data_IF_319107595359
#
_entry.id   IF_319107595359
#
_cell.length_a   1.000
_cell.length_b   1.000
_cell.length_c   1.000
_cell.angle_alpha   90.00
_cell.angle_beta   90.00
_cell.angle_gamma   90.00
#
_symmetry.space_group_name_H-M   'P 1'
#
loop_
_entity.id
_entity.type
_entity.pdbx_description
1 polymer ?
#
# COMPACT_ATOMS: atom_id res chain seq x y z
N UNK A 1 -6.16 5.53 1.91
CA UNK A 1 -7.73 4.95 0.87
C UNK A 1 -6.40 4.84 -0.62
N UNK A 2 -5.70 5.08 -1.36
CA UNK A 2 -5.18 4.88 -2.49
C UNK A 2 -4.96 3.47 -2.26
N UNK A 3 -4.00 2.89 -1.51
CA UNK A 3 -3.60 1.30 -1.14
C UNK A 3 -4.96 0.59 -1.11
N UNK A 4 -6.10 1.12 -0.24
CA UNK A 4 -7.20 0.41 -0.19
C UNK A 4 -7.89 0.33 -1.86
N UNK A 5 -7.88 1.03 -2.35
CA UNK A 5 -8.14 1.49 -3.93
C UNK A 5 -7.38 0.02 -5.05
N UNK A 6 -6.25 0.27 -5.02
CA UNK A 6 -5.25 -0.85 -5.48
C UNK A 6 -5.74 -1.92 -5.21
N UNK A 7 -5.40 -2.20 -3.76
CA UNK A 7 -5.70 -3.88 -3.56
C UNK A 7 -6.89 -4.50 -3.53
N UNK A 8 -8.52 -3.46 -3.96
CA UNK A 8 -9.77 -4.41 -4.06
C UNK A 8 -9.67 -4.06 -5.60
N UNK A 9 -8.77 -3.07 -6.41
CA UNK A 9 -9.49 -2.96 -7.89
C UNK A 9 -10.63 -2.15 -7.92
N UNK A 10 -10.76 -0.84 -7.04
CA UNK A 10 -11.92 -0.17 -7.03
C UNK A 10 -12.08 0.51 -7.55
N UNK A 11 -11.59 0.78 -9.13
CA UNK A 11 -11.11 1.53 -10.16
C UNK A 11 -12.26 0.92 -11.64
N UNK A 12 -12.56 -0.50 -10.92
CA UNK A 12 -13.24 -1.00 -12.32
C UNK A 12 -14.84 -1.51 -11.88
N UNK A 13 -15.34 -1.02 -12.28
CA UNK A 13 -17.23 -1.32 -11.39
C UNK A 13 -18.05 -2.09 -12.38
N UNK A 14 -18.11 -3.27 -12.30
CA UNK A 14 -19.33 -4.15 -12.77
C UNK A 14 -20.84 -4.31 -12.54
N UNK A 15 -21.51 -4.20 -13.23
CA UNK A 15 -22.74 -4.05 -13.30
C UNK A 15 -23.66 -4.99 -14.15
N UNK A 16 -25.11 -5.83 -13.83
CA UNK A 16 -25.84 -6.38 -14.55
C UNK A 16 -26.95 -5.89 -14.68
N UNK A 17 -27.73 -5.84 -15.45
CA UNK A 17 -29.07 -5.65 -15.54
C UNK A 17 -29.97 -6.57 -14.54
N UNK A 18 -30.55 -5.91 -13.51
CA UNK A 18 -32.09 -6.56 -12.85
C UNK A 18 -32.93 -5.95 -13.31
N UNK A 19 -34.47 -6.62 -12.45
CA UNK A 19 -35.75 -6.46 -12.91
C UNK A 19 -36.10 -5.23 -12.58
N UNK A 20 -35.52 -4.09 -12.06
CA UNK A 20 -35.89 -2.92 -11.59
C UNK A 20 -34.53 -1.80 -11.60
N UNK A 21 -33.33 -2.47 -11.50
CA UNK A 21 -32.38 -1.44 -11.48
C UNK A 21 -30.92 -2.21 -11.47
N UNK A 22 -29.89 -1.57 -11.83
CA UNK A 22 -28.84 -2.33 -12.10
C UNK A 22 -28.22 -2.56 -10.82
N UNK A 23 -27.62 -3.56 -10.92
CA UNK A 23 -26.81 -4.75 -9.54
C UNK A 23 -25.92 -4.55 -9.99
N UNK A 24 -25.23 -3.72 -8.89
CA UNK A 24 -23.32 -3.95 -8.90
C UNK A 24 -23.11 -5.77 -8.38
N UNK A 25 -22.00 -5.98 -9.43
CA UNK A 25 -20.98 -7.46 -9.30
C UNK A 25 -20.31 -7.05 -8.12
N UNK A 26 -20.22 -7.77 -7.16
CA UNK A 26 -18.93 -8.05 -6.24
C UNK A 26 -18.84 -9.05 -5.41
N UNK A 27 -17.59 -9.74 -5.30
CA UNK A 27 -16.93 -10.96 -4.35
C UNK A 27 -17.48 -12.15 -5.56
N UNK A 28 -18.62 -12.74 -4.50
CA UNK A 28 -19.10 -13.96 -4.81
C UNK A 28 -19.59 -13.76 -6.29
N UNK A 29 -20.47 -12.81 -6.50
CA UNK A 29 -21.56 -12.74 -7.35
C UNK A 29 -20.22 -12.11 -8.79
N UNK A 30 -19.72 -11.87 -8.59
CA UNK A 30 -18.04 -11.39 -9.73
C UNK A 30 -17.95 -12.77 -10.72
N UNK A 31 -18.67 -12.64 -11.84
CA UNK A 31 -18.08 -14.06 -12.22
C UNK A 31 -16.60 -14.32 -13.04
N UNK A 32 -15.88 -12.56 -13.28
CA UNK A 32 -14.81 -12.57 -14.10
C UNK A 32 -14.54 -10.78 -13.83
N UNK A 33 -13.12 -11.13 -14.00
CA UNK A 33 -12.21 -10.12 -13.37
C UNK A 33 -11.79 -9.02 -14.97
N UNK A 34 -11.46 -8.03 -15.25
CA UNK A 34 -10.94 -7.14 -16.14
C UNK A 34 -9.63 -6.41 -15.45
N UNK A 35 -8.45 -6.32 -16.27
CA UNK A 35 -7.72 -6.06 -15.92
C UNK A 35 -6.94 -5.44 -17.49
N UNK A 36 -6.36 -4.29 -17.18
CA UNK A 36 -6.01 -3.40 -17.95
C UNK A 36 -4.70 -3.47 -18.34
N UNK A 37 -4.06 -3.60 -19.34
CA UNK A 37 -2.01 -3.61 -19.18
C UNK A 37 -1.50 -1.98 -19.67
N UNK A 38 -2.05 -1.55 -20.32
CA UNK A 38 -1.96 -0.44 -21.32
C UNK A 38 -2.89 0.96 -20.73
N UNK A 39 -3.50 1.22 -19.90
CA UNK A 39 -4.54 2.38 -19.59
C UNK A 39 -3.85 3.00 -18.67
N UNK A 40 -3.66 4.24 -18.48
CA UNK A 40 -3.19 5.20 -17.61
C UNK A 40 -3.92 5.26 -16.99
N UNK A 41 -3.75 5.88 -15.37
CA UNK A 41 -4.37 6.04 -14.53
C UNK A 41 -5.57 6.69 -13.96
N UNK A 42 -5.72 7.89 -15.31
CA UNK A 42 -6.28 9.24 -15.08
C UNK A 42 -7.66 8.71 -16.46
N UNK A 43 -7.22 7.44 -17.21
CA UNK A 43 -8.30 7.34 -18.13
C UNK A 43 -9.47 6.20 -17.49
N UNK A 44 -10.83 7.25 -18.17
CA UNK A 44 -11.98 6.52 -17.98
C UNK A 44 -12.24 5.27 -19.31
N UNK A 45 -12.95 4.16 -19.17
CA UNK A 45 -13.08 3.22 -20.22
C UNK A 45 -14.45 2.14 -19.86
N UNK A 46 -15.17 2.28 -20.42
CA UNK A 46 -16.32 0.93 -20.45
C UNK A 46 -16.52 0.31 -21.48
N UNK A 47 -17.20 -0.86 -21.22
CA UNK A 47 -17.81 -1.40 -22.40
C UNK A 47 -18.76 -2.91 -22.12
N UNK A 48 -19.61 -3.43 -22.74
CA UNK A 48 -20.15 -4.82 -22.50
C UNK A 48 -19.64 -6.31 -22.71
N UNK A 49 -19.27 -6.53 -21.30
CA UNK A 49 -18.78 -7.71 -21.94
C UNK A 49 -20.19 -8.93 -21.19
N UNK A 50 -20.32 -10.24 -22.85
CA UNK A 50 -21.24 -11.19 -22.78
C UNK A 50 -20.51 -12.56 -22.50
N UNK A 51 -20.65 -13.22 -21.79
CA UNK A 51 -19.81 -14.67 -21.37
C UNK A 51 -20.91 -15.70 -22.02
N UNK A 52 -19.60 -16.25 -23.57
CA UNK A 52 -20.63 -17.19 -24.16
C UNK A 52 -20.46 -18.71 -23.80
N UNK A 53 -19.41 -19.31 -23.20
CA UNK A 53 -19.36 -20.37 -23.00
C UNK A 53 -18.28 -20.15 -21.65
N UNK A 54 -17.84 -21.00 -21.37
CA UNK A 54 -16.03 -21.75 -20.13
C UNK A 54 -15.24 -20.74 -21.12
N UNK A 55 -14.59 -20.27 -22.26
CA UNK A 55 -13.74 -20.24 -22.33
C UNK A 55 -13.86 -18.43 -23.55
N UNK A 56 -15.12 -18.36 -24.04
CA UNK A 56 -15.24 -17.37 -25.39
C UNK A 56 -16.44 -16.48 -24.58
N UNK A 57 -15.88 -15.35 -24.64
CA UNK A 57 -16.82 -14.19 -24.36
C UNK A 57 -16.38 -13.27 -25.47
N UNK A 58 -17.64 -12.27 -25.44
CA UNK A 58 -18.18 -11.69 -26.49
C UNK A 58 -18.10 -9.88 -26.03
N UNK A 59 -17.22 -8.89 -26.33
CA UNK A 59 -17.14 -7.94 -26.00
C UNK A 59 -18.05 -6.87 -26.81
N UNK A 60 -18.57 -6.02 -26.48
CA UNK A 60 -18.91 -4.32 -27.09
C UNK A 60 -19.29 -2.98 -26.54
N UNK A 61 -19.85 -2.70 -27.31
CA UNK A 61 -20.20 -0.91 -26.80
C UNK A 61 -18.94 -0.34 -25.87
N UNK A 62 -18.25 -0.46 -26.90
CA UNK A 62 -16.73 0.21 -26.02
C UNK A 62 -16.92 2.21 -26.02
N UNK A 63 -17.02 2.54 -24.78
CA UNK A 63 -16.22 3.71 -24.81
C UNK A 63 -15.09 4.48 -23.83
N UNK A 64 -14.44 5.27 -24.80
CA UNK A 64 -13.34 5.80 -23.91
C UNK A 64 -13.80 7.44 -23.80
N UNK A 65 -13.34 8.01 -22.39
CA UNK A 65 -13.94 9.13 -21.97
C UNK A 65 -15.32 9.72 -22.23
N UNK A 66 -16.19 8.88 -22.14
CA UNK A 66 -17.66 9.07 -22.46
C UNK A 66 -17.84 9.58 -23.83
N UNK A 67 -17.12 9.27 -24.89
CA UNK A 67 -17.05 8.50 -26.31
C UNK A 67 -17.17 7.18 -26.76
N UNK A 68 -18.80 7.53 -27.66
CA UNK A 68 -18.21 5.54 -28.22
C UNK A 68 -17.68 6.05 -29.40
N UNK A 69 -16.73 4.89 -29.31
CA UNK A 69 -16.12 4.58 -30.06
C UNK A 69 -17.02 4.17 -31.59
N UNK A 70 -16.65 5.18 -33.07
CA UNK A 70 -17.46 4.41 -34.26
C UNK A 70 -17.32 2.68 -34.56
N UNK A 71 -16.13 2.41 -34.51
CA UNK A 71 -15.72 1.37 -34.22
C UNK A 71 -16.45 0.24 -33.22
N UNK A 72 -17.66 0.21 -33.35
CA UNK A 72 -18.69 -0.90 -32.53
C UNK A 72 -18.52 -2.21 -33.07
N UNK A 73 -17.21 -2.75 -33.67
CA UNK A 73 -17.44 -3.77 -33.66
C UNK A 73 -17.88 -5.27 -32.78
N UNK A 74 -18.42 -5.74 -32.56
CA UNK A 74 -18.98 -7.13 -31.42
C UNK A 74 -17.30 -7.98 -31.86
N UNK A 75 -16.52 -7.92 -31.00
CA UNK A 75 -15.57 -8.20 -30.95
C UNK A 75 -15.77 -10.19 -29.78
N UNK A 76 -15.41 -11.54 -29.94
CA UNK A 76 -15.21 -12.53 -29.67
C UNK A 76 -13.79 -12.42 -29.71
N UNK A 77 -13.22 -12.98 -28.14
CA UNK A 77 -12.23 -13.11 -27.24
C UNK A 77 -12.28 -14.64 -26.58
N UNK A 78 -11.00 -14.97 -26.27
CA UNK A 78 -10.89 -15.94 -25.09
C UNK A 78 -10.31 -15.66 -23.86
N UNK A 79 -11.04 -15.86 -22.41
CA UNK A 79 -10.54 -16.03 -21.45
C UNK A 79 -8.84 -16.04 -21.47
N UNK A 80 -8.60 -15.26 -20.52
CA UNK A 80 -6.76 -15.37 -19.66
C UNK A 80 -6.36 -15.19 -20.83
N UNK A 81 -6.67 -14.98 -22.10
CA UNK A 81 -5.63 -14.14 -23.10
C UNK A 81 -5.65 -12.59 -22.70
N UNK A 82 -4.36 -12.20 -23.39
CA UNK A 82 -4.29 -10.73 -23.54
C UNK A 82 -5.36 -10.27 -25.05
N UNK A 83 -5.91 -9.23 -25.00
CA UNK A 83 -6.75 -8.81 -25.93
C UNK A 83 -6.92 -7.55 -26.49
N UNK A 84 -6.11 -7.04 -27.55
CA UNK A 84 -6.30 -6.01 -28.12
C UNK A 84 -7.90 -5.04 -28.49
N UNK A 85 -8.28 -4.26 -27.59
CA UNK A 85 -9.63 -3.54 -28.17
C UNK A 85 -9.72 -2.45 -28.42
N UNK A 86 -10.52 -1.80 -28.68
CA UNK A 86 -10.77 -0.57 -29.03
C UNK A 86 -10.88 0.38 -27.62
N UNK A 87 -10.26 0.48 -26.64
CA UNK A 87 -10.21 0.62 -25.83
C UNK A 87 -8.82 0.33 -24.88
N UNK A 88 -8.15 -0.04 -25.29
CA UNK A 88 -6.63 -0.27 -24.98
C UNK A 88 -6.76 -1.98 -24.76
N UNK A 89 -5.71 -2.57 -24.05
CA UNK A 89 -5.14 -4.24 -24.15
C UNK A 89 -5.58 -4.51 -22.63
N UNK A 90 -6.60 -5.36 -22.99
CA UNK A 90 -7.24 -5.82 -21.33
C UNK A 90 -7.20 -7.72 -21.45
N UNK A 91 -7.11 -8.04 -20.35
CA UNK A 91 -7.34 -9.92 -19.98
C UNK A 91 -8.58 -9.72 -19.34
N UNK A 92 -9.44 -10.59 -19.86
CA UNK A 92 -10.46 -11.16 -18.83
C UNK A 92 -10.16 -12.67 -18.34
N UNK A 93 -10.48 -12.49 -16.80
CA UNK A 93 -9.90 -13.96 -16.02
C UNK A 93 -11.36 -14.33 -14.99
N UNK A 94 -11.65 -15.60 -15.58
CA UNK A 94 -13.11 -15.98 -14.68
C UNK A 94 -11.99 -16.17 -13.10
N UNK A 95 -13.00 -15.23 -12.46
CA UNK A 95 -13.12 -15.49 -10.66
C UNK A 95 -13.29 -16.94 -10.13
N UNK A 96 -12.78 -17.37 -8.87
CA UNK A 96 -12.97 -18.33 -8.37
C UNK A 96 -14.64 -18.90 -8.08
N UNK A 97 -15.79 -17.96 -8.45
CA UNK A 97 -17.08 -17.74 -8.50
C UNK A 97 -17.63 -18.18 -9.99
N UNK A 98 -17.16 -18.61 -10.90
CA UNK A 98 -17.57 -18.60 -12.18
C UNK A 98 -17.80 -20.04 -12.22
N UNK A 99 -19.05 -20.23 -13.14
CA UNK A 99 -19.79 -21.50 -12.88
C UNK A 99 -20.35 -22.00 -14.39
N UNK A 100 -19.36 -21.70 -15.07
CA UNK A 100 -18.81 -21.92 -16.27
C UNK A 100 -20.36 -20.89 -17.77
N UNK A 101 -21.18 -20.19 -16.66
CA UNK A 101 -22.53 -20.29 -18.04
C UNK A 101 -22.93 -18.42 -16.67
N UNK A 102 -22.82 -17.29 -17.51
CA UNK A 102 -23.89 -15.93 -16.54
C UNK A 102 -24.66 -15.70 -18.05
N UNK A 103 -25.86 -16.03 -17.77
CA UNK A 103 -27.16 -15.42 -18.72
C UNK A 103 -26.62 -13.77 -19.49
N UNK A 104 -26.37 -12.87 -18.11
CA UNK A 104 -26.99 -11.44 -18.37
C UNK A 104 -25.76 -10.77 -18.90
N UNK A 105 -25.60 -9.21 -19.64
CA UNK A 105 -24.58 -8.81 -19.91
C UNK A 105 -23.67 -8.22 -18.87
N UNK A 106 -22.31 -8.17 -18.90
CA UNK A 106 -21.75 -7.64 -17.56
C UNK A 106 -21.21 -5.96 -18.11
N UNK A 107 -22.00 -4.98 -17.46
CA UNK A 107 -21.56 -3.56 -18.16
C UNK A 107 -20.14 -3.47 -16.85
N UNK A 108 -19.04 -3.50 -17.81
CA UNK A 108 -18.01 -3.31 -17.32
C UNK A 108 -16.98 -1.96 -17.46
N UNK A 109 -17.04 -1.08 -16.20
CA UNK A 109 -16.24 0.60 -16.41
C UNK A 109 -15.23 0.89 -15.76
N UNK A 110 -14.49 1.08 -15.90
CA UNK A 110 -13.25 1.98 -15.51
C UNK A 110 -13.23 3.16 -15.01
N UNK A 111 -12.97 3.60 -13.78
CA UNK A 111 -12.96 4.94 -13.45
C UNK A 111 -11.56 5.60 -13.40
N UNK A 112 -11.56 6.88 -13.74
CA UNK A 112 -9.94 7.11 -13.63
C UNK A 112 -9.37 7.24 -11.70
N UNK A 113 -8.28 6.48 -11.12
CA UNK A 113 -7.95 6.41 -9.97
C UNK A 113 -7.58 7.40 -9.32
N UNK A 114 -7.80 8.87 -9.31
CA UNK A 114 -8.18 9.93 -8.73
C UNK A 114 -9.51 10.26 -8.58
N UNK A 115 -10.58 9.89 -9.56
CA UNK A 115 -11.51 10.22 -9.41
C UNK A 115 -12.18 9.04 -8.52
N UNK A 116 -11.70 7.94 -8.70
CA UNK A 116 -12.21 6.68 -7.45
C UNK A 116 -11.65 6.78 -6.73
N UNK A 117 -10.21 7.15 -6.00
CA UNK A 117 -10.15 8.13 -4.67
C UNK A 117 -11.26 9.22 -4.04
N UNK A 118 -11.01 10.09 -4.57
CA UNK A 118 -12.21 11.07 -3.92
C UNK A 118 -13.53 10.56 -4.08
N UNK A 119 -14.24 9.53 -4.74
CA UNK A 119 -15.29 9.32 -4.38
C UNK A 119 -15.46 8.34 -3.27
N UNK A 120 -14.85 7.50 -2.93
CA UNK A 120 -14.66 6.84 -2.02
C UNK A 120 -14.29 7.16 -0.42
N UNK A 121 -13.05 8.57 -1.18
CA UNK A 121 -12.52 9.55 0.39
C UNK A 121 -13.96 9.90 0.94
N UNK A 122 -14.88 10.46 -0.35
CA UNK A 122 -16.07 11.57 0.10
C UNK A 122 -17.20 10.50 0.80
N UNK A 123 -17.36 8.82 0.73
CA UNK A 123 -18.42 8.60 0.78
C UNK A 123 -17.73 7.70 2.80
N UNK A 124 -16.50 7.90 3.04
CA UNK A 124 -15.67 7.26 4.35
C UNK A 124 -15.85 8.85 5.38
N UNK A 125 -16.91 8.11 6.21
CA UNK A 125 -16.59 9.24 7.78
C UNK A 125 -15.52 8.57 8.86
N UNK A 126 -14.83 9.42 9.39
CA UNK A 126 -13.97 9.03 10.67
C UNK A 126 -14.06 9.66 11.60
N UNK A 127 -14.58 9.30 12.57
CA UNK A 127 -15.05 10.04 13.73
C UNK A 127 -14.31 9.48 15.08
N UNK A 128 -14.37 10.53 15.79
CA UNK A 128 -14.38 10.02 17.38
C UNK A 128 -15.58 9.96 18.23
N UNK A 129 -15.59 8.62 18.64
CA UNK A 129 -17.01 7.96 19.62
C UNK A 129 -17.29 9.41 20.42
N UNK A 130 -16.25 10.01 20.92
CA UNK A 130 -16.52 10.71 21.97
C UNK A 130 -14.97 12.12 21.84
N UNK A 131 -15.25 13.65 22.30
CA UNK A 131 -14.07 14.04 22.40
C UNK A 131 -13.19 13.91 23.54
N UNK A 132 -13.44 13.06 24.34
CA UNK A 132 -12.23 12.38 25.32
C UNK A 132 -12.09 11.16 25.11
N UNK A 133 -12.78 10.00 24.25
CA UNK A 133 -12.17 8.87 23.29
C UNK A 133 -11.08 8.79 22.43
N UNK A 134 -10.65 7.41 23.20
CA UNK A 134 -9.80 7.29 21.96
C UNK A 134 -10.28 6.13 21.15
N UNK A 135 -11.80 5.56 20.84
CA UNK A 135 -12.40 5.11 20.04
C UNK A 135 -12.37 5.79 18.60
N UNK A 136 -12.06 5.65 17.47
CA UNK A 136 -12.44 5.92 16.37
C UNK A 136 -13.52 5.06 15.60
N UNK A 137 -14.71 5.82 15.21
CA UNK A 137 -15.17 5.06 14.22
C UNK A 137 -15.28 5.57 13.12
N UNK A 138 -15.35 3.95 11.92
CA UNK A 138 -15.34 4.05 10.87
C UNK A 138 -16.40 3.46 9.92
N UNK A 139 -17.34 4.52 9.45
CA UNK A 139 -18.32 4.37 8.38
C UNK A 139 -18.08 4.59 7.07
N UNK A 140 -18.97 3.68 6.01
CA UNK A 140 -18.54 4.26 4.35
C UNK A 140 -20.16 4.20 4.03
N UNK A 141 -20.31 4.55 3.01
CA UNK A 141 -21.71 4.75 2.18
C UNK A 141 -21.10 3.94 0.93
N UNK A 142 -21.83 2.72 0.33
CA UNK A 142 -21.67 1.97 -0.56
C UNK A 142 -23.38 1.31 -1.29
N UNK A 143 -23.35 1.12 -2.57
CA UNK A 143 -24.47 0.29 -2.70
C UNK A 143 -24.17 -1.44 -2.48
N UNK A 144 -23.13 -1.68 -2.37
CA UNK A 144 -22.83 -2.62 -1.79
C UNK A 144 -22.27 -2.63 -0.11
N UNK A 145 -23.24 -4.06 0.74
CA UNK A 145 -22.70 -4.36 2.07
C UNK A 145 -21.04 -4.80 2.07
N UNK A 146 -20.90 -5.72 1.30
CA UNK A 146 -19.61 -6.92 0.96
C UNK A 146 -18.69 -6.03 0.67
N UNK A 147 -18.74 -5.22 -0.23
CA UNK A 147 -17.93 -4.01 -0.86
C UNK A 147 -17.58 -3.13 0.45
N UNK A 148 -18.82 -2.77 1.07
CA UNK A 148 -18.31 -1.48 1.86
C UNK A 148 -17.39 -2.20 3.11
N UNK A 149 -17.67 -3.81 3.94
CA UNK A 149 -17.08 -4.11 5.21
C UNK A 149 -15.25 -4.17 4.31
N UNK A 150 -15.33 -5.26 2.83
CA UNK A 150 -14.10 -5.26 2.63
C UNK A 150 -13.19 -3.92 2.71
N UNK A 151 -14.12 -2.49 2.16
CA UNK A 151 -13.00 -1.78 2.16
C UNK A 151 -12.58 -1.52 3.60
N UNK A 152 -13.34 -1.09 4.47
CA UNK A 152 -13.07 -1.07 5.91
C UNK A 152 -11.92 -1.64 6.23
N UNK A 153 -11.98 -3.07 6.34
CA UNK A 153 -11.43 -3.87 6.72
C UNK A 153 -10.29 -3.82 6.01
N UNK A 154 -10.01 -3.53 4.75
CA UNK A 154 -9.26 -3.19 4.08
C UNK A 154 -7.65 -2.28 4.50
N UNK A 155 -8.95 -1.34 4.86
CA UNK A 155 -8.09 0.28 5.44
C UNK A 155 -7.51 0.05 6.81
N UNK A 156 -8.28 -0.47 7.59
CA UNK A 156 -7.29 -1.17 9.27
C UNK A 156 -6.21 -2.04 8.63
N UNK A 157 -6.16 -3.16 7.94
CA UNK A 157 -4.92 -3.32 7.52
C UNK A 157 -3.86 -2.38 6.97
N UNK A 158 -4.04 -2.21 5.84
CA UNK A 158 -3.47 -0.85 5.58
C UNK A 158 -2.45 0.49 6.85
N UNK A 159 -3.85 0.59 7.85
CA UNK A 159 -3.34 1.54 8.57
C UNK A 159 -2.28 0.70 9.76
N UNK A 160 -2.27 -0.61 9.93
CA UNK A 160 -1.63 -1.07 10.94
C UNK A 160 -0.66 -1.53 10.09
N UNK A 161 0.01 -2.35 8.95
CA UNK A 161 1.21 -2.28 8.47
C UNK A 161 1.60 -0.66 8.21
N UNK A 162 1.05 0.31 7.58
CA UNK A 162 2.07 1.66 7.54
C UNK A 162 2.36 1.86 9.13
N UNK A 163 1.63 1.36 9.77
CA UNK A 163 2.33 1.84 10.96
C UNK A 163 3.17 1.14 11.75
N UNK A 164 3.70 -0.17 11.74
CA UNK A 164 4.40 -1.12 11.78
C UNK A 164 5.57 -0.60 10.87
N UNK A 165 5.18 0.10 9.76
CA UNK A 165 7.02 0.31 8.68
C UNK A 165 7.06 1.56 9.56
N UNK A 166 6.19 2.86 9.83
CA UNK A 166 6.50 4.11 10.58
C UNK A 166 7.22 3.57 11.44
N UNK A 167 6.99 2.66 12.92
CA UNK A 167 8.02 2.29 13.82
C UNK A 167 8.90 1.51 13.33
N UNK A 168 9.16 0.64 12.74
CA UNK A 168 10.14 0.26 12.22
C UNK A 168 11.28 1.06 12.03
N UNK A 169 10.90 2.46 10.92
CA UNK A 169 11.42 2.98 10.27
C UNK A 169 12.35 4.31 11.24
N UNK A 170 11.58 4.37 12.56
CA UNK A 170 11.80 5.48 13.33
C UNK A 170 12.95 4.98 14.09
N UNK A 171 12.71 3.23 14.71
CA UNK A 171 13.87 2.72 15.40
C UNK A 171 15.11 2.39 14.53
N UNK A 172 15.03 2.13 13.20
CA UNK A 172 16.14 2.20 12.37
C UNK A 172 17.30 3.87 12.34
N UNK A 173 16.11 4.77 12.08
CA UNK A 173 16.88 5.89 11.93
C UNK A 173 17.62 6.61 13.02
N UNK A 174 16.38 6.45 14.82
CA UNK A 174 17.12 6.42 16.04
C UNK A 174 18.84 5.51 16.19
N UNK A 175 18.81 4.09 15.71
CA UNK A 175 19.67 3.41 15.71
C UNK A 175 21.03 4.20 14.80
N UNK A 176 20.66 4.48 13.78
CA UNK A 176 21.54 4.79 13.03
C UNK A 176 22.41 6.63 13.69
N UNK A 177 21.76 7.25 14.54
CA UNK A 177 21.75 8.33 14.93
C UNK A 177 22.56 8.18 16.05
N UNK A 178 21.88 6.68 17.08
CA UNK A 178 23.07 6.53 18.29
C UNK A 178 24.72 6.24 17.69
N UNK A 179 24.28 5.60 16.52
CA UNK A 179 25.66 4.80 15.92
C UNK A 179 26.64 6.07 15.63
N UNK A 180 26.20 6.64 14.77
CA UNK A 180 26.91 8.37 14.35
C UNK A 180 27.53 8.79 15.66
N UNK A 181 26.51 9.04 16.69
CA UNK A 181 26.70 10.09 17.95
C UNK A 181 28.15 9.25 19.03
N UNK A 182 27.97 7.77 18.78
CA UNK A 182 29.26 6.89 19.54
C UNK A 182 30.11 6.86 18.90
N UNK A 183 30.25 7.35 17.26
CA UNK A 183 31.87 7.44 16.73
C UNK A 183 31.90 8.49 16.75
N UNK A 184 31.27 9.69 16.79
CA UNK A 184 31.35 11.26 17.48
C UNK A 184 32.56 11.23 19.00
N UNK A 185 31.96 10.21 19.93
CA UNK A 185 32.21 10.35 21.06
C UNK A 185 33.68 9.72 21.29
N UNK A 186 33.16 8.74 20.80
CA UNK A 186 35.10 7.95 20.69
C UNK A 186 36.17 8.63 19.89
N UNK A 187 35.80 9.50 18.93
CA UNK A 187 37.01 9.96 18.40
C UNK A 187 37.56 11.26 19.28
N UNK A 188 36.06 12.08 20.05
CA UNK A 188 36.53 13.17 20.91
C UNK A 188 37.33 12.12 21.92
N UNK A 189 36.79 11.10 22.48
CA UNK A 189 37.32 10.64 23.89
C UNK A 189 38.88 9.79 23.45
N UNK A 190 39.20 9.52 22.12
CA UNK A 190 40.69 9.27 21.37
C UNK A 190 41.93 9.98 21.19
N UNK A 191 41.06 11.51 21.00
CA UNK A 191 42.28 13.05 21.44
C UNK A 191 42.03 13.36 22.28
N UNK A 192 41.53 13.01 23.08
CA UNK A 192 41.90 13.71 24.91
C UNK A 192 42.77 12.88 25.66
N UNK A 193 41.98 11.44 25.36
CA UNK A 193 43.36 10.57 25.88
C UNK A 193 45.10 11.01 24.85
N UNK A 194 44.96 11.29 23.68
CA UNK A 194 46.08 11.22 23.04
C UNK A 194 46.77 12.52 23.64
N UNK A 195 45.94 13.61 23.71
CA UNK A 195 46.28 14.93 24.81
C UNK A 195 46.61 14.70 25.75
N UNK A 196 46.38 13.83 26.77
CA UNK A 196 46.56 13.42 28.36
C UNK A 196 47.90 12.64 27.99
N UNK A 197 48.24 12.01 27.12
CA UNK A 197 49.70 10.79 26.56
C UNK A 197 50.40 12.46 26.69
N UNK A 198 50.53 12.92 25.78
CA UNK A 198 51.36 13.64 25.43
C UNK A 198 51.73 14.76 26.30
N UNK A 199 50.89 15.28 26.65
CA UNK A 199 51.14 16.07 28.51
C UNK A 199 51.68 15.97 29.27
N UNK A 200 51.71 14.23 29.64
CA UNK A 200 52.65 13.54 30.82
C UNK A 200 53.50 13.11 30.36
N UNK A 201 53.69 13.15 29.04
CA UNK A 201 55.15 12.63 28.33
C UNK A 201 56.55 14.20 28.77
N UNK A 202 55.55 15.55 27.98
CA UNK A 202 56.31 16.44 28.12
C UNK A 202 56.77 17.36 29.56
N UNK A 203 55.57 17.12 30.29
CA UNK A 203 55.92 17.13 31.67
C UNK A 203 56.60 16.01 32.27
N UNK A 204 57.12 15.34 32.30
CA UNK A 204 58.21 13.94 33.06
C UNK A 204 56.78 13.83 34.20
N UNK A 205 55.70 13.74 34.52
CA UNK A 205 54.97 13.12 35.03
C UNK A 205 55.18 11.61 35.42
N UNK A 206 55.68 10.99 36.22
CA UNK A 206 55.42 9.53 36.62
C UNK A 206 53.86 9.31 36.02
N UNK A 207 53.69 7.78 36.17
CA UNK A 207 52.70 7.09 36.27
C UNK A 207 52.18 7.13 37.51
N UNK A 208 50.82 8.29 38.16
CA UNK A 208 50.43 8.36 39.35
C UNK A 208 50.40 6.85 40.36
N UNK A 209 50.15 5.73 39.48
CA UNK A 209 50.05 4.56 40.16
C UNK A 209 51.42 3.70 40.34
N UNK A 210 52.59 4.03 39.26
CA UNK A 210 54.09 3.56 39.37
C UNK A 210 54.62 4.84 40.88
N UNK A 211 54.36 6.15 40.67
CA UNK A 211 54.75 6.62 41.95
C UNK A 211 54.15 5.87 43.50
N UNK A 212 53.01 5.99 43.36
CA UNK A 212 52.12 5.43 44.55
C UNK A 212 53.06 4.19 45.05
N UNK A 213 53.29 3.42 44.42
CA UNK A 213 53.73 1.70 45.15
C UNK A 213 55.44 2.13 45.33
N UNK A 214 55.60 2.93 44.32
CA UNK A 214 57.06 3.23 44.80
C UNK A 214 57.09 4.14 46.12
N UNK A 215 56.77 5.09 46.76
CA UNK A 215 56.00 5.23 48.04
C UNK A 215 55.80 4.73 48.55
N UNK A 216 54.70 3.62 48.73
CA UNK A 216 54.89 2.33 49.45
C UNK A 216 55.38 1.77 49.90
N UNK A 217 56.42 1.22 48.85
CA UNK A 217 57.56 0.07 49.01
C UNK A 217 58.38 0.51 50.17
N UNK A 218 58.82 2.12 49.54
CA UNK A 218 60.07 2.98 50.13
C UNK A 218 59.52 3.20 51.51
N UNK A 219 58.10 3.22 51.81
CA UNK A 219 57.44 3.39 53.41
C UNK A 219 57.64 1.83 53.89
N UNK A 220 57.55 1.07 53.77
CA UNK A 220 57.56 -0.34 53.93
C UNK A 220 58.77 -0.52 54.70
N UNK A 221 59.72 -0.18 54.33
CA UNK A 221 61.55 -0.81 54.00
C UNK A 221 61.96 -0.06 55.63
N UNK A 222 61.47 1.96 56.02
CA UNK A 222 61.66 2.13 57.27
C UNK A 222 61.41 2.11 58.07
N UNK A 223 60.62 1.20 58.31
CA UNK A 223 59.97 0.73 59.45
C UNK A 223 59.95 -0.64 59.68
#
# INVERSE_FOLDING_TARGET
MLDVVNRLRLDVAYHTDGAFYRKVLYGQDLPVSVSFADLQDNESVSFTLRLLDEENVELSDFIREGEELEETSVMTCKLRELVTTPVGKLTIDPTPYFQGAFAQPIYVSRSGLYGTLSAYSGNLSVALSDEKSTVINLSIKDVSVRRAEDILNTLISVYNENWVIDKNQIAISTSMFINDRLGVIEGELGSVDENISTYKSENLLPDVQAASSLYLAQSSETN
#
